data_IF_168421305381
#
_entry.id   IF_168421305381
#
_cell.length_a   1.000
_cell.length_b   1.000
_cell.length_c   1.000
_cell.angle_alpha   90.00
_cell.angle_beta   90.00
_cell.angle_gamma   90.00
#
_symmetry.space_group_name_H-M   'P 1'
#
loop_
_entity.id
_entity.type
_entity.pdbx_description
1 polymer ?
#
# COMPACT_ATOMS: atom_id res chain seq x y z
N UNK A 1 -15.18 -8.78 -12.73
CA UNK A 1 -13.94 -7.68 -13.29
C UNK A 1 -13.20 -7.46 -12.07
N UNK A 2 -11.87 -7.80 -12.42
CA UNK A 2 -10.66 -7.39 -11.27
C UNK A 2 -10.48 -6.11 -10.74
N UNK A 3 -10.01 -6.09 -9.75
CA UNK A 3 -9.81 -4.39 -9.30
C UNK A 3 -7.90 -4.36 -9.75
N UNK A 4 -8.25 -3.89 -10.60
CA UNK A 4 -6.63 -3.11 -11.30
C UNK A 4 -6.23 -2.27 -10.33
N UNK A 5 -6.52 -2.07 -9.18
CA UNK A 5 -5.80 -0.89 -8.42
C UNK A 5 -5.70 -1.79 -6.61
N UNK A 6 -4.73 -1.40 -5.94
CA UNK A 6 -4.40 -2.06 -5.03
C UNK A 6 -4.43 -0.83 -3.91
N UNK A 7 -5.44 -0.84 -2.63
CA UNK A 7 -4.94 0.14 -1.41
C UNK A 7 -4.17 0.06 -0.96
N UNK A 8 -3.41 0.87 -0.75
CA UNK A 8 -2.67 1.16 0.64
C UNK A 8 -3.47 1.88 1.75
N UNK A 9 -3.87 1.42 3.13
CA UNK A 9 -4.71 2.42 4.09
C UNK A 9 -3.77 2.74 5.38
N UNK A 10 -3.60 3.47 5.46
CA UNK A 10 -3.15 3.74 6.71
C UNK A 10 -3.90 4.69 7.60
N UNK A 11 -4.83 2.96 8.94
CA UNK A 11 -5.59 3.58 9.74
C UNK A 11 -5.23 4.55 10.75
N UNK A 12 -3.85 4.42 10.61
CA UNK A 12 -3.55 5.70 11.91
C UNK A 12 -3.95 7.56 11.19
N UNK A 13 -4.02 7.38 9.84
CA UNK A 13 -4.31 9.04 9.48
C UNK A 13 -3.08 9.69 8.81
N UNK A 14 -1.67 8.37 9.08
CA UNK A 14 -0.58 9.51 8.52
C UNK A 14 -0.64 8.98 6.73
N UNK A 15 -0.06 9.77 6.08
CA UNK A 15 0.14 9.86 4.88
C UNK A 15 0.93 8.76 4.58
N UNK A 16 0.92 7.92 3.69
CA UNK A 16 2.24 6.55 2.93
C UNK A 16 2.23 6.87 1.62
N UNK A 17 3.01 6.52 1.27
CA UNK A 17 4.00 6.90 -0.10
C UNK A 17 4.71 5.06 -0.13
N UNK A 18 5.30 5.41 -1.26
CA UNK A 18 6.06 4.36 -1.98
C UNK A 18 7.15 4.80 -2.37
N UNK A 19 8.49 4.38 -2.08
CA UNK A 19 9.66 5.02 -2.72
C UNK A 19 10.62 4.11 -3.18
N UNK A 20 11.53 4.30 -4.27
CA UNK A 20 11.81 3.07 -5.05
C UNK A 20 13.09 2.48 -3.95
N UNK A 21 13.81 1.33 -3.96
CA UNK A 21 14.79 0.55 -3.08
C UNK A 21 16.28 1.18 -4.41
N UNK A 22 16.16 1.50 -5.31
CA UNK A 22 17.20 2.31 -5.72
C UNK A 22 16.78 3.67 -6.59
N UNK A 23 17.24 4.83 -6.20
CA UNK A 23 17.12 6.06 -6.55
C UNK A 23 17.28 6.10 -8.29
N UNK A 24 16.45 6.92 -8.62
CA UNK A 24 16.67 7.13 -10.03
C UNK A 24 15.47 8.05 -11.06
N UNK A 25 15.88 9.38 -11.49
CA UNK A 25 14.66 10.00 -11.69
C UNK A 25 13.38 9.58 -12.70
N UNK A 26 13.70 8.55 -13.58
CA UNK A 26 12.68 8.01 -14.26
C UNK A 26 12.00 7.07 -13.65
N UNK A 27 12.62 5.96 -12.41
CA UNK A 27 12.05 5.48 -11.95
C UNK A 27 11.15 5.88 -10.82
N UNK A 28 11.50 7.02 -9.94
CA UNK A 28 10.57 7.88 -9.18
C UNK A 28 9.48 8.33 -9.71
N UNK A 29 9.67 8.76 -11.21
CA UNK A 29 8.35 9.29 -11.81
C UNK A 29 7.37 8.33 -12.41
N UNK A 30 7.84 7.56 -12.70
CA UNK A 30 7.08 6.21 -13.28
C UNK A 30 6.19 5.47 -12.41
N UNK A 31 7.10 5.69 -11.03
CA UNK A 31 6.59 4.56 -9.24
C UNK A 31 5.43 6.01 -8.96
N UNK A 32 5.68 7.46 -9.27
CA UNK A 32 4.72 8.50 -8.95
C UNK A 32 3.47 8.48 -9.54
N UNK A 33 3.49 7.66 -10.47
CA UNK A 33 2.41 7.86 -11.76
C UNK A 33 1.03 6.38 -11.23
N UNK A 34 1.83 5.53 -11.02
CA UNK A 34 1.80 4.32 -10.26
C UNK A 34 0.96 4.47 -8.89
N UNK A 35 1.40 5.17 -8.26
CA UNK A 35 1.10 5.57 -6.63
C UNK A 35 0.57 7.28 -6.57
N UNK A 36 -0.52 6.69 -6.78
CA UNK A 36 -1.60 8.20 -6.23
C UNK A 36 -2.56 8.59 -5.43
N UNK A 37 -2.00 9.43 -4.56
CA UNK A 37 -2.76 9.69 -2.95
C UNK A 37 -4.50 9.78 -3.98
N UNK A 38 -5.26 8.82 -2.94
CA UNK A 38 -6.67 9.17 -3.00
C UNK A 38 -7.35 9.37 -1.42
N UNK A 39 -8.37 10.41 -1.92
CA UNK A 39 -8.84 10.70 -0.51
C UNK A 39 -9.70 10.03 -0.10
N UNK A 40 -9.59 9.27 0.92
CA UNK A 40 -10.54 8.67 1.62
C UNK A 40 -11.49 9.72 2.24
N UNK A 41 -12.59 9.12 1.94
CA UNK A 41 -13.95 9.60 2.71
C UNK A 41 -13.93 9.71 4.21
N UNK A 42 -13.31 8.59 4.69
CA UNK A 42 -13.15 8.46 6.24
C UNK A 42 -12.28 9.31 6.83
N UNK A 43 -12.62 9.99 8.01
CA UNK A 43 -11.71 10.48 8.82
C UNK A 43 -10.68 10.03 9.44
N UNK A 44 -9.35 10.32 9.49
CA UNK A 44 -8.42 9.23 10.22
C UNK A 44 -7.97 8.09 9.23
N UNK A 45 -8.34 7.37 8.08
CA UNK A 45 -7.73 7.03 7.26
C UNK A 45 -7.25 7.84 6.14
N UNK A 46 -5.82 7.76 5.89
CA UNK A 46 -5.07 8.12 4.16
C UNK A 46 -4.78 6.74 3.48
N UNK A 47 -4.99 6.70 2.34
CA UNK A 47 -5.24 5.49 0.85
C UNK A 47 -3.99 6.56 -0.36
N UNK A 48 -3.32 5.34 -0.12
CA UNK A 48 -2.68 5.28 -1.44
C UNK A 48 -3.46 4.21 -2.64
N UNK A 49 -3.25 4.60 -3.77
CA UNK A 49 -3.80 3.65 -4.51
C UNK A 49 -2.97 3.73 -5.36
N UNK A 50 -2.56 2.22 -6.07
CA UNK A 50 -1.16 1.76 -6.97
C UNK A 50 -2.32 0.58 -8.27
N UNK A 51 -1.55 1.77 -8.76
CA UNK A 51 -2.43 1.30 -10.41
C UNK A 51 -1.60 -0.08 -10.85
N UNK A 52 -1.83 -1.67 -10.73
CA UNK A 52 -1.51 -2.37 -10.82
C UNK A 52 -0.65 -2.88 -12.45
N UNK A 53 -1.30 -1.81 -13.15
CA UNK A 53 -0.87 -2.08 -14.28
C UNK A 53 0.05 -1.10 -14.95
N UNK A 54 0.22 -0.03 -13.99
CA UNK A 54 1.22 0.98 -14.16
C UNK A 54 2.49 0.43 -13.37
N UNK A 55 2.24 -0.54 -12.61
CA UNK A 55 3.29 -1.06 -11.76
C UNK A 55 4.16 -2.50 -12.56
N UNK A 56 3.43 -2.70 -13.33
CA UNK A 56 3.91 -3.82 -14.29
C UNK A 56 4.87 -3.48 -15.43
N UNK A 57 4.14 -2.22 -15.85
CA UNK A 57 4.62 -1.50 -17.03
C UNK A 57 5.93 -1.10 -16.45
N UNK A 58 6.44 -0.67 -15.18
CA UNK A 58 7.75 -0.11 -14.27
C UNK A 58 8.57 -1.78 -14.34
N UNK A 59 8.08 -2.59 -13.74
CA UNK A 59 8.62 -3.66 -13.50
C UNK A 59 9.81 -4.51 -14.90
N UNK A 60 8.42 -4.37 -16.24
CA UNK A 60 9.12 -4.68 -17.26
C UNK A 60 10.21 -4.01 -18.01
N UNK A 61 9.68 -2.48 -17.53
CA UNK A 61 11.16 -1.33 -18.08
C UNK A 61 12.05 -1.96 -16.86
N UNK A 62 12.08 -2.30 -16.19
CA UNK A 62 13.44 -2.34 -15.17
C UNK A 62 14.04 -3.67 -15.59
N UNK A 63 13.30 -4.63 -16.25
CA UNK A 63 13.36 -5.91 -16.72
C UNK A 63 13.43 -7.08 -15.41
N UNK A 64 12.90 -6.56 -14.50
CA UNK A 64 12.86 -7.55 -12.93
C UNK A 64 11.70 -6.77 -11.90
N UNK A 65 11.13 -7.68 -11.30
CA UNK A 65 10.48 -7.26 -10.44
C UNK A 65 10.89 -6.48 -8.91
N UNK A 66 10.45 -5.32 -9.11
CA UNK A 66 11.27 -4.50 -7.64
C UNK A 66 10.66 -5.11 -6.85
N UNK A 67 11.09 -3.98 -5.27
CA UNK A 67 10.48 -3.97 -3.85
C UNK A 67 10.84 -2.62 -3.89
N UNK A 68 9.95 -1.57 -3.11
CA UNK A 68 9.64 -0.60 -3.36
C UNK A 68 9.47 -0.26 -1.41
N UNK A 69 10.06 0.71 -0.95
CA UNK A 69 10.13 0.88 0.75
C UNK A 69 9.01 1.78 0.81
N UNK A 70 8.47 1.38 1.61
CA UNK A 70 7.28 2.34 2.62
C UNK A 70 7.49 3.21 3.33
N UNK A 71 7.29 4.59 2.93
CA UNK A 71 7.21 5.88 3.38
C UNK A 71 6.09 6.28 4.57
N UNK A 72 6.29 6.85 5.90
CA UNK A 72 4.78 7.46 6.84
C UNK A 72 5.65 8.75 6.59
N UNK A 73 4.34 9.63 6.65
CA UNK A 73 4.78 11.03 6.27
C UNK A 73 5.39 11.40 5.78
N UNK A 74 6.36 11.02 4.37
CA UNK A 74 7.54 11.44 3.90
C UNK A 74 8.93 10.46 4.42
N UNK A 75 8.64 10.24 5.51
CA UNK A 75 9.94 9.45 6.61
C UNK A 75 10.01 7.95 5.91
N UNK A 76 11.17 7.62 5.43
CA UNK A 76 11.31 6.26 5.29
C UNK A 76 11.22 5.54 5.79
N UNK A 77 10.86 4.01 6.27
CA UNK A 77 10.54 3.02 7.17
C UNK A 77 11.23 2.17 7.11
N UNK A 78 11.96 0.80 8.35
CA UNK A 78 12.42 -0.25 7.60
C UNK A 78 12.14 -1.12 6.72
N UNK A 79 10.76 -0.88 6.19
CA UNK A 79 9.86 -1.55 5.80
C UNK A 79 10.05 -1.55 4.33
N UNK A 80 10.02 -2.90 3.53
CA UNK A 80 10.07 -2.86 2.41
C UNK A 80 8.61 -4.07 1.77
N UNK A 81 8.17 -3.36 0.50
CA UNK A 81 6.96 -3.89 -0.06
C UNK A 81 7.31 -5.01 -1.05
N UNK A 82 7.04 -5.82 -1.74
CA UNK A 82 7.28 -6.91 -2.74
C UNK A 82 6.08 -6.41 -3.86
N UNK A 83 6.74 -6.00 -5.28
CA UNK A 83 5.78 -6.00 -6.27
C UNK A 83 4.67 -6.95 -6.19
N UNK A 84 4.84 -7.83 -6.09
CA UNK A 84 4.39 -8.85 -5.94
C UNK A 84 2.66 -9.12 -4.86
N UNK A 85 3.20 -8.57 -3.82
CA UNK A 85 2.31 -8.22 -3.01
C UNK A 85 0.99 -7.06 -3.12
N UNK A 86 1.84 -6.20 -4.01
CA UNK A 86 1.12 -5.17 -4.10
C UNK A 86 0.24 -5.70 -5.77
N UNK A 87 0.47 -6.57 -6.25
CA UNK A 87 -0.02 -6.71 -7.04
C UNK A 87 -1.31 -7.67 -6.80
N UNK A 88 -0.95 -8.62 -5.49
CA UNK A 88 -1.88 -9.98 -5.41
C UNK A 88 -2.69 -9.64 -4.13
N UNK A 89 -2.55 -8.47 -4.07
CA UNK A 89 -4.04 -8.02 -2.25
C UNK A 89 -4.72 -6.95 -3.23
N UNK A 90 -5.99 -6.47 -2.52
CA UNK A 90 -6.93 -5.73 -3.32
C UNK A 90 -6.75 -4.46 -2.37
N UNK A 91 -6.10 -5.07 -0.65
CA UNK A 91 -5.83 -4.03 0.36
C UNK A 91 -4.36 -4.13 0.87
N UNK A 92 -3.94 -3.40 1.19
CA UNK A 92 -2.88 -3.36 2.08
C UNK A 92 -3.06 -2.34 3.56
N UNK A 93 -3.10 -2.94 4.55
CA UNK A 93 -3.47 -2.38 5.84
C UNK A 93 -1.69 -1.59 6.05
N UNK A 94 -1.72 -0.99 6.42
CA UNK A 94 -0.27 0.02 7.45
C UNK A 94 -0.97 0.40 8.52
N UNK A 95 -0.43 -0.31 9.49
CA UNK A 95 -0.42 0.47 10.88
C UNK A 95 0.37 0.84 11.45
N UNK A 96 0.49 1.80 11.74
CA UNK A 96 1.39 3.14 12.66
C UNK A 96 1.26 2.81 14.20
N UNK A 97 2.04 2.11 14.86
CA UNK A 97 1.96 2.19 16.67
C UNK A 97 3.41 2.76 17.04
N UNK A 98 3.10 3.82 17.64
CA UNK A 98 4.36 4.63 17.58
C UNK A 98 5.45 4.92 16.70
N UNK A 99 6.70 3.75 16.89
CA UNK A 99 7.59 3.97 15.92
C UNK A 99 7.66 2.29 14.90
N UNK A 100 6.84 1.65 15.40
CA UNK A 100 6.59 0.66 14.42
C UNK A 100 5.39 0.73 13.20
N UNK A 101 5.75 0.33 12.27
CA UNK A 101 4.82 -0.23 11.16
C UNK A 101 4.67 -1.31 11.10
N UNK A 102 3.58 -1.99 10.41
CA UNK A 102 2.86 -3.29 10.09
C UNK A 102 2.31 -3.02 8.76
N UNK A 103 2.38 -4.24 7.89
CA UNK A 103 1.93 -4.33 6.83
C UNK A 103 0.65 -5.76 7.00
N UNK A 104 -0.40 -5.63 6.60
CA UNK A 104 -1.35 -6.75 6.49
C UNK A 104 -2.07 -6.78 5.33
N UNK A 105 -2.09 -7.95 4.29
CA UNK A 105 -2.49 -8.08 3.07
C UNK A 105 -3.59 -8.72 2.84
N UNK A 106 -4.79 -7.96 2.28
CA UNK A 106 -5.63 -8.62 2.04
C UNK A 106 -5.91 -9.18 0.59
N UNK A 107 -6.24 -10.48 0.17
CA UNK A 107 -6.35 -10.99 -1.53
C UNK A 107 -7.61 -10.34 -1.54
N UNK A 108 -7.58 -9.85 -3.39
CA UNK A 108 -9.18 -9.65 -3.73
C UNK A 108 -10.25 -10.87 -3.59
N UNK A 109 -11.08 -10.01 -3.18
CA UNK A 109 -12.44 -11.15 -2.41
C UNK A 109 -12.52 -11.45 -1.37
N UNK A 110 -11.37 -11.05 -0.36
CA UNK A 110 -11.38 -11.20 0.50
C UNK A 110 -11.26 -9.87 1.71
N UNK A 111 -11.46 -8.92 1.14
CA UNK A 111 -11.38 -7.67 1.99
C UNK A 111 -12.49 -7.43 2.64
N UNK A 112 -12.57 -6.96 3.70
CA UNK A 112 -14.02 -6.76 4.62
C UNK A 112 -14.71 -5.28 3.62
N UNK A 113 -16.19 -5.77 3.53
CA UNK A 113 -16.83 -5.49 2.43
C UNK A 113 -18.29 -4.85 3.31
N UNK A 114 -18.81 -3.73 3.21
CA UNK A 114 -20.08 -3.28 4.03
C UNK A 114 -20.79 -2.46 2.84
N UNK A 115 -22.02 -2.75 2.39
CA UNK A 115 -22.57 -2.93 0.93
C UNK A 115 -22.11 -2.84 -0.31
N UNK A 116 -21.22 -1.57 -0.54
CA UNK A 116 -20.76 -1.63 -2.63
C UNK A 116 -18.59 -1.39 -2.26
N UNK A 117 -18.50 -1.07 -0.83
CA UNK A 117 -17.15 -0.38 -0.26
C UNK A 117 -16.55 -1.14 0.36
N UNK A 118 -15.43 -0.50 1.20
CA UNK A 118 -14.57 -1.49 2.23
C UNK A 118 -15.30 -0.99 3.89
N UNK A 119 -15.28 -1.63 4.47
CA UNK A 119 -15.98 -1.83 5.57
C UNK A 119 -15.02 -1.16 6.39
N UNK A 120 -14.63 -0.02 6.24
CA UNK A 120 -13.17 0.71 6.99
C UNK A 120 -13.53 0.87 8.68
N UNK A 121 -14.78 0.75 8.91
CA UNK A 121 -15.11 0.79 10.60
C UNK A 121 -14.75 -0.61 11.29
N UNK A 122 -14.74 -1.60 11.05
CA UNK A 122 -14.29 -2.95 10.96
C UNK A 122 -12.72 -3.27 11.03
N UNK A 123 -12.63 -2.60 9.53
CA UNK A 123 -11.46 -2.51 9.13
C UNK A 123 -9.79 -1.63 10.48
N UNK A 124 -10.78 -0.67 11.00
CA UNK A 124 -10.29 -0.10 12.16
C UNK A 124 -10.10 -0.81 13.51
N UNK A 125 -11.37 -1.83 13.90
CA UNK A 125 -11.71 -2.14 15.12
C UNK A 125 -10.87 -3.73 15.13
N UNK A 126 -10.57 -3.94 14.02
CA UNK A 126 -9.91 -5.51 13.97
C UNK A 126 -8.86 -5.32 13.60
N UNK A 127 -7.86 -5.78 14.20
CA UNK A 127 -6.07 -5.75 14.58
C UNK A 127 -5.94 -6.55 13.46
N UNK A 128 -6.00 -7.73 13.48
CA UNK A 128 -5.95 -9.37 12.70
C UNK A 128 -6.27 -9.33 11.31
N UNK A 129 -6.30 -8.57 10.40
CA UNK A 129 -6.30 -8.49 9.21
C UNK A 129 -5.29 -9.61 8.53
N UNK A 130 -5.71 -10.56 7.34
CA UNK A 130 -4.91 -11.25 6.85
C UNK A 130 -3.61 -10.64 6.59
N UNK A 131 -2.97 -12.12 6.33
CA UNK A 131 -1.13 -12.03 6.38
C UNK A 131 -0.56 -10.89 6.84
N UNK A 132 0.90 -10.82 7.56
CA UNK A 132 1.70 -10.25 8.14
C UNK A 132 2.36 -9.92 6.76
N UNK A 133 2.61 -8.84 6.03
CA UNK A 133 3.56 -9.07 4.94
C UNK A 133 4.88 -8.70 5.71
N UNK A 134 4.98 -7.44 6.80
CA UNK A 134 6.40 -7.20 7.35
C UNK A 134 6.28 -6.16 8.67
N UNK A 135 7.33 -5.97 9.20
CA UNK A 135 7.17 -4.99 10.41
C UNK A 135 8.57 -4.12 10.51
N UNK A 136 8.26 -2.91 10.21
CA UNK A 136 9.66 -2.30 10.73
C UNK A 136 9.60 -1.01 11.56
N UNK A 137 10.13 -0.29 11.51
CA UNK A 137 10.67 0.97 12.31
C UNK A 137 10.47 2.13 11.37
N UNK A 138 9.82 3.12 12.13
CA UNK A 138 10.53 4.82 11.50
C UNK A 138 11.47 5.26 11.36
#
# INVERSE_FOLDING_TARGET
MGHNKTLLACISGQSVSLGPTKPGADIERRLAMASQINYSPYPGINVLKIDRKLLLELAEHLRLAPTYKIKVDGKPTGLKVLQNHLISNSLIIVKVDDKKVMLHGMKDGREPRKDNDLDWENIIEDDDYGWNLGTGTI
#
